data_IF_766427309497
#
_entry.id   IF_766427309497
#
_cell.length_a   1.000
_cell.length_b   1.000
_cell.length_c   1.000
_cell.angle_alpha   90.00
_cell.angle_beta   90.00
_cell.angle_gamma   90.00
#
_symmetry.space_group_name_H-M   'P 1'
#
loop_
_entity.id
_entity.type
_entity.pdbx_description
1 polymer ?
#
# COMPACT_ATOMS: atom_id res chain seq x y z
N UNK A 1 25.48 8.93 2.01
CA UNK A 1 25.43 7.61 1.73
C UNK A 1 24.50 6.82 3.17
N UNK A 2 24.39 7.36 3.74
CA UNK A 2 23.76 7.08 5.51
C UNK A 2 22.42 6.57 4.71
N UNK A 3 21.09 7.13 4.51
CA UNK A 3 20.15 6.73 3.87
C UNK A 3 19.64 5.53 3.26
N UNK A 4 20.74 5.47 2.18
CA UNK A 4 20.40 3.87 1.50
C UNK A 4 20.77 2.95 2.57
N UNK A 5 21.97 2.84 2.92
CA UNK A 5 22.35 1.74 4.35
C UNK A 5 21.10 1.87 5.51
N UNK A 6 20.76 3.04 6.22
CA UNK A 6 19.70 2.76 6.94
C UNK A 6 18.58 2.17 6.06
N UNK A 7 17.88 2.10 5.04
CA UNK A 7 16.66 2.16 4.27
C UNK A 7 16.84 0.36 4.08
N UNK A 8 17.56 0.33 3.17
CA UNK A 8 17.98 -1.30 3.10
C UNK A 8 18.14 -2.09 3.93
N UNK A 9 18.38 -1.50 5.70
CA UNK A 9 18.24 -2.24 6.78
C UNK A 9 17.32 -2.89 7.61
N UNK A 10 16.39 -1.48 7.42
CA UNK A 10 14.78 -1.41 7.55
C UNK A 10 14.54 -2.24 6.69
N UNK A 11 14.49 -2.47 5.37
CA UNK A 11 13.60 -3.12 4.55
C UNK A 11 14.35 -4.49 4.10
N UNK A 12 15.31 -4.98 4.59
CA UNK A 12 15.84 -6.51 4.63
C UNK A 12 14.74 -7.56 4.65
N UNK A 13 13.76 -7.41 5.37
CA UNK A 13 12.95 -8.57 5.57
C UNK A 13 11.57 -8.33 4.39
N UNK A 14 11.69 -7.43 3.81
CA UNK A 14 10.58 -7.51 2.40
C UNK A 14 11.00 -7.50 1.28
N UNK A 15 10.12 -8.42 0.21
CA UNK A 15 11.22 -9.15 -0.94
C UNK A 15 11.70 -7.39 -1.52
N UNK A 16 12.65 -7.88 -2.58
CA UNK A 16 13.33 -7.03 -3.30
C UNK A 16 12.18 -6.52 -4.29
N UNK A 17 11.97 -5.51 -5.10
CA UNK A 17 10.77 -5.20 -6.04
C UNK A 17 9.74 -4.41 -5.22
N UNK A 18 8.94 -4.65 -3.94
CA UNK A 18 8.26 -4.28 -3.67
C UNK A 18 8.13 -2.63 -3.19
N UNK A 19 7.34 -1.92 -3.66
CA UNK A 19 7.05 -0.33 -3.53
C UNK A 19 7.16 -0.10 -2.22
N UNK A 20 8.16 0.59 -1.38
CA UNK A 20 7.80 0.97 0.12
C UNK A 20 7.98 2.53 -0.11
N UNK A 21 6.69 3.19 0.54
CA UNK A 21 6.92 4.82 0.53
C UNK A 21 7.52 4.77 1.60
N UNK A 22 8.38 6.30 1.59
CA UNK A 22 9.17 7.07 2.67
C UNK A 22 8.63 8.51 2.82
N UNK A 23 8.76 8.56 4.22
CA UNK A 23 8.29 9.70 4.32
C UNK A 23 9.58 10.52 5.10
N UNK A 24 10.53 11.37 4.22
CA UNK A 24 11.48 12.04 5.09
C UNK A 24 11.59 13.25 5.46
N UNK A 25 11.87 13.41 6.66
CA UNK A 25 11.60 14.99 6.92
C UNK A 25 13.29 15.16 7.34
N UNK A 26 13.55 16.54 6.99
CA UNK A 26 15.01 17.68 6.79
C UNK A 26 14.50 18.09 7.93
N UNK A 27 15.87 18.04 8.12
CA UNK A 27 16.03 19.27 9.52
C UNK A 27 16.66 20.96 9.22
N UNK A 28 17.21 21.72 9.64
CA UNK A 28 17.43 22.70 9.17
C UNK A 28 18.91 22.69 9.27
N UNK A 29 19.64 21.70 10.13
CA UNK A 29 21.13 21.29 10.53
C UNK A 29 21.39 20.43 9.42
N UNK A 30 20.10 19.79 8.19
CA UNK A 30 20.55 18.80 7.43
C UNK A 30 20.84 17.62 7.89
N UNK A 31 20.19 17.49 9.17
CA UNK A 31 19.96 15.98 9.76
C UNK A 31 18.43 15.37 9.14
N UNK A 32 18.46 14.41 8.94
CA UNK A 32 17.10 13.87 8.25
C UNK A 32 16.82 12.82 9.79
N UNK A 33 15.45 12.48 9.41
CA UNK A 33 14.58 11.53 9.87
C UNK A 33 13.70 11.01 8.80
N UNK A 34 13.67 9.53 8.61
CA UNK A 34 12.60 8.71 7.89
C UNK A 34 11.61 8.19 8.28
N UNK A 35 10.16 7.58 7.87
CA UNK A 35 9.77 6.86 8.59
C UNK A 35 8.81 5.38 6.94
N UNK A 36 9.27 4.54 6.78
CA UNK A 36 8.87 3.79 5.73
C UNK A 36 7.53 3.29 6.51
N UNK A 37 7.10 3.14 5.26
CA UNK A 37 5.46 3.04 5.27
C UNK A 37 4.83 1.61 4.74
N UNK A 38 4.16 0.70 5.29
CA UNK A 38 3.56 -0.30 4.38
C UNK A 38 3.40 -0.15 2.97
N UNK A 39 3.86 -1.27 2.09
CA UNK A 39 3.42 -1.19 0.39
C UNK A 39 2.51 -0.60 0.15
N UNK A 40 2.11 0.19 -1.36
CA UNK A 40 1.07 0.57 -1.29
C UNK A 40 -0.22 -0.47 -1.84
N UNK A 41 -1.39 0.45 -1.18
CA UNK A 41 -2.44 -0.38 -1.42
C UNK A 41 -2.52 -0.86 -3.06
N UNK A 42 -2.12 0.36 -3.68
CA UNK A 42 -1.93 -0.14 -5.66
C UNK A 42 -1.20 -1.59 -5.60
N UNK A 43 -0.62 -1.21 -5.42
CA UNK A 43 0.50 -2.88 -5.49
C UNK A 43 -0.05 -4.24 -4.68
N UNK A 44 -0.29 -3.83 -3.18
CA UNK A 44 -1.55 -4.89 -2.90
C UNK A 44 -2.40 -5.60 -3.62
N UNK A 45 -3.43 -4.69 -4.14
CA UNK A 45 -4.54 -5.16 -5.07
C UNK A 45 -4.31 -5.48 -6.43
N UNK A 46 -2.93 -5.10 -7.27
CA UNK A 46 -2.77 -6.03 -8.18
C UNK A 46 -2.10 -6.70 -8.15
N UNK A 47 -1.37 -7.18 -7.46
CA UNK A 47 -0.30 -8.21 -6.71
C UNK A 47 -1.89 -9.23 -6.43
N UNK A 48 -2.54 -9.41 -5.81
CA UNK A 48 -3.67 -10.27 -5.27
C UNK A 48 -4.72 -10.35 -6.20
N UNK A 49 -4.93 -9.38 -7.34
CA UNK A 49 -5.90 -9.33 -8.74
C UNK A 49 -5.00 -10.32 -10.13
N UNK A 50 -3.95 -10.85 -9.79
CA UNK A 50 -2.81 -10.73 -10.39
C UNK A 50 -3.06 -10.10 -11.95
N UNK A 51 -2.76 -8.66 -11.72
CA UNK A 51 -2.55 -7.64 -12.91
C UNK A 51 -1.52 -6.95 -12.59
N UNK A 52 -0.38 -6.47 -14.15
CA UNK A 52 0.60 -5.96 -13.46
C UNK A 52 -0.01 -4.16 -13.75
N UNK A 53 -1.04 -4.02 -14.76
CA UNK A 53 -1.30 -2.36 -14.76
C UNK A 53 -3.04 -2.13 -14.30
N UNK A 54 -3.29 -1.24 -14.09
CA UNK A 54 -4.57 -0.71 -13.82
C UNK A 54 -5.71 -0.50 -14.79
N UNK A 55 -6.82 -0.09 -15.20
CA UNK A 55 -7.79 0.24 -16.20
C UNK A 55 -7.59 1.98 -16.52
N UNK A 56 -7.49 1.79 -17.85
CA UNK A 56 -7.19 3.35 -18.62
C UNK A 56 -8.41 4.50 -18.16
N UNK A 57 -9.56 3.52 -17.91
CA UNK A 57 -10.82 4.18 -17.92
C UNK A 57 -12.04 3.40 -16.64
N UNK A 58 -11.19 4.24 -15.09
CA UNK A 58 -11.75 3.69 -14.24
C UNK A 58 -13.59 3.85 -14.04
N UNK A 59 -13.87 2.71 -13.53
CA UNK A 59 -15.43 2.58 -13.45
C UNK A 59 -16.64 2.08 -14.81
N UNK A 60 -15.76 2.13 -15.78
CA UNK A 60 -16.23 1.51 -17.03
C UNK A 60 -15.67 0.19 -17.25
N UNK A 61 -14.55 -0.41 -17.31
CA UNK A 61 -13.47 -1.02 -17.78
C UNK A 61 -13.33 -1.75 -16.36
N UNK A 62 -13.44 -3.03 -16.09
CA UNK A 62 -13.07 -4.27 -14.79
C UNK A 62 -12.11 -4.65 -15.31
N UNK A 63 -10.92 -4.93 -14.51
CA UNK A 63 -9.73 -5.48 -15.38
C UNK A 63 -9.31 -6.57 -14.43
N UNK A 64 -9.72 -6.89 -12.77
CA UNK A 64 -9.21 -8.09 -12.43
C UNK A 64 -10.32 -8.02 -11.15
N UNK A 65 -10.53 -9.24 -10.45
CA UNK A 65 -11.80 -9.61 -9.16
C UNK A 65 -10.75 -9.54 -7.51
N UNK A 66 -11.05 -9.29 -7.06
CA UNK A 66 -10.74 -9.72 -5.28
C UNK A 66 -11.84 -10.11 -4.72
N UNK A 67 -11.60 -11.23 -3.77
CA UNK A 67 -12.88 -11.24 -2.66
C UNK A 67 -12.38 -10.42 -1.41
N UNK A 68 -13.37 -10.15 -0.67
CA UNK A 68 -13.48 -9.71 0.42
C UNK A 68 -12.56 -10.00 1.42
N UNK A 69 -11.83 -11.21 1.45
CA UNK A 69 -10.90 -12.03 2.46
C UNK A 69 -9.55 -11.46 2.14
N UNK A 70 -9.23 -10.88 0.74
CA UNK A 70 -8.05 -10.29 0.28
C UNK A 70 -8.03 -9.01 0.87
N UNK A 71 -9.03 -8.16 0.68
CA UNK A 71 -9.23 -6.63 1.15
C UNK A 71 -9.13 -6.59 2.86
N UNK A 72 -9.75 -7.51 3.29
CA UNK A 72 -9.67 -7.82 4.85
C UNK A 72 -7.53 -8.27 5.39
N UNK A 73 -7.48 -9.18 4.48
CA UNK A 73 -5.98 -8.94 4.72
C UNK A 73 -4.91 -7.60 4.54
N UNK A 74 -5.07 -7.50 3.49
CA UNK A 74 -4.21 -6.23 2.96
C UNK A 74 -4.86 -4.73 4.14
N UNK A 75 -6.69 -5.03 5.02
CA UNK A 75 -6.12 -3.77 5.61
C UNK A 75 -5.64 -4.38 6.92
N UNK A 76 -5.67 -5.30 7.46
CA UNK A 76 -4.81 -5.56 8.65
C UNK A 76 -3.41 -5.33 8.37
N UNK A 77 -2.75 -5.48 7.13
CA UNK A 77 -1.65 -5.49 7.01
C UNK A 77 -1.33 -3.53 6.75
N UNK A 78 -2.01 -3.17 6.34
CA UNK A 78 -2.03 -1.98 6.85
C UNK A 78 -2.21 -0.90 8.03
N UNK A 79 -3.11 -1.37 8.42
CA UNK A 79 -3.32 -0.97 9.90
C UNK A 79 -2.37 -0.91 11.12
N UNK A 80 -0.99 -1.92 10.78
CA UNK A 80 0.23 -1.48 11.12
C UNK A 80 1.06 -0.05 10.68
N UNK A 81 0.56 0.53 10.23
CA UNK A 81 1.30 2.12 9.96
C UNK A 81 0.85 3.17 11.09
N UNK A 82 1.69 3.46 11.30
CA UNK A 82 1.54 4.70 12.26
C UNK A 82 0.51 5.89 12.53
N UNK A 83 0.53 5.82 10.52
CA UNK A 83 -0.98 6.94 10.96
C UNK A 83 -2.43 6.70 10.72
N UNK A 84 -2.14 4.75 10.71
CA UNK A 84 -3.62 3.92 10.63
C UNK A 84 -3.87 3.69 11.48
N UNK A 85 -2.97 3.15 12.54
CA UNK A 85 -3.31 2.92 14.18
C UNK A 85 -4.80 3.42 14.86
N UNK A 86 -5.48 4.85 14.67
CA UNK A 86 -6.44 5.09 15.17
C UNK A 86 -7.73 4.61 14.52
N UNK A 87 -7.51 4.50 13.29
CA UNK A 87 -9.07 3.71 12.34
C UNK A 87 -9.38 2.70 12.85
N UNK A 88 -10.27 2.31 12.75
CA UNK A 88 -11.30 0.68 12.99
C UNK A 88 -10.60 0.62 11.08
N UNK A 89 -10.92 -0.98 11.31
CA UNK A 89 -10.18 -2.09 10.52
C UNK A 89 -11.45 -1.64 9.41
N UNK A 90 -12.61 -1.91 9.82
CA UNK A 90 -13.80 -1.54 8.15
C UNK A 90 -13.55 -0.02 7.85
N UNK A 91 -13.09 0.85 8.41
CA UNK A 91 -12.81 2.36 7.73
C UNK A 91 -11.28 2.60 6.82
N UNK A 92 -10.68 1.10 7.26
CA UNK A 92 -9.36 1.00 6.31
C UNK A 92 -9.63 0.21 5.13
N UNK A 93 -10.56 -0.79 5.43
CA UNK A 93 -11.17 -1.67 4.33
C UNK A 93 -11.83 -1.31 3.37
N UNK A 94 -12.69 0.28 3.71
CA UNK A 94 -13.51 0.85 3.01
C UNK A 94 -12.88 1.15 2.07
N UNK A 95 -11.55 2.15 2.38
CA UNK A 95 -10.89 3.01 1.45
C UNK A 95 -10.22 2.05 0.40
N UNK A 96 -9.88 0.52 1.06
CA UNK A 96 -9.36 -0.14 -0.10
C UNK A 96 -10.48 -0.59 -1.06
N UNK A 97 -11.60 -0.70 -0.93
CA UNK A 97 -12.57 -1.20 -1.71
C UNK A 97 -12.48 0.21 -2.65
N UNK A 98 -12.69 1.53 -2.46
CA UNK A 98 -12.73 2.61 -3.01
C UNK A 98 -11.24 2.20 -4.08
N UNK A 99 -10.16 2.26 -3.17
CA UNK A 99 -9.47 2.38 -4.23
C UNK A 99 -8.92 0.90 -5.08
N UNK A 100 -9.42 0.13 -5.10
CA UNK A 100 -10.01 -1.08 -6.08
C UNK A 100 -10.53 -0.40 -7.17
N UNK A 101 -12.18 0.16 -6.84
CA UNK A 101 -12.41 0.42 -8.05
C UNK A 101 -11.96 1.77 -8.74
N UNK A 102 -11.20 2.35 -8.04
CA UNK A 102 -10.63 3.48 -9.22
C UNK A 102 -9.50 2.77 -9.89
N UNK A 103 -8.58 1.54 -9.71
CA UNK A 103 -7.86 0.19 -9.96
C UNK A 103 -8.51 -0.22 -11.20
N UNK A 104 -10.15 -0.05 -11.31
CA UNK A 104 -10.78 -1.09 -12.06
C UNK A 104 -10.74 -2.71 -11.81
N UNK A 105 -10.57 -2.96 -10.20
CA UNK A 105 -10.65 -4.21 -9.56
C UNK A 105 -12.32 -4.58 -8.67
N UNK A 106 -13.07 -5.25 -9.01
CA UNK A 106 -13.91 -5.38 -8.70
C UNK A 106 -13.91 -6.33 -7.85
N UNK A 107 -14.34 -6.30 -6.31
CA UNK A 107 -14.67 -6.86 -5.12
C UNK A 107 -15.96 -7.73 -4.82
N UNK A 108 -15.56 -8.86 -5.12
CA UNK A 108 -16.65 -9.92 -4.75
C UNK A 108 -16.89 -10.95 -3.39
N UNK A 109 -17.94 -10.52 -2.75
CA UNK A 109 -18.15 -10.97 -1.29
C UNK A 109 -18.12 -12.06 -1.42
#
# INVERSE_FOLDING_TARGET
MDFCKEFNARTAHISPGVPIPTVINIQPDRSFTFVTKTPTVSYFLKKAACIEKGTGRPGHETVGSISLKHVYEIAKIKATDEHLKHLELEAIASTIIGSARTLGVRVVP
#
